data_IF_984111887301
#
_entry.id   IF_984111887301
#
_cell.length_a   1.000
_cell.length_b   1.000
_cell.length_c   1.000
_cell.angle_alpha   90.00
_cell.angle_beta   90.00
_cell.angle_gamma   90.00
#
_symmetry.space_group_name_H-M   'P 1'
#
loop_
_entity.id
_entity.type
_entity.pdbx_description
1 polymer ?
#
# COMPACT_ATOMS: atom_id res chain seq x y z
N UNK A 1 -25.43 -11.58 -10.55
CA UNK A 1 -24.29 -10.58 -10.78
C UNK A 1 -23.44 -10.88 -11.78
N UNK A 2 -22.67 -9.95 -12.61
CA UNK A 2 -21.43 -10.58 -13.31
C UNK A 2 -20.28 -9.95 -12.13
N UNK A 3 -19.28 -10.86 -12.19
CA UNK A 3 -18.10 -10.80 -11.09
C UNK A 3 -17.36 -9.75 -11.44
N UNK A 4 -17.33 -9.31 -12.66
CA UNK A 4 -16.05 -7.50 -12.87
C UNK A 4 -17.65 -6.78 -12.43
N UNK A 5 -18.41 -7.01 -12.74
CA UNK A 5 -19.79 -5.31 -11.76
C UNK A 5 -19.88 -5.34 -10.29
N UNK A 6 -19.73 -7.16 -9.68
CA UNK A 6 -19.60 -6.78 -8.15
C UNK A 6 -18.10 -6.15 -7.88
N UNK A 7 -16.75 -6.33 -8.69
CA UNK A 7 -16.05 -5.74 -8.18
C UNK A 7 -15.53 -4.32 -8.86
N UNK A 8 -16.39 -4.00 -9.57
CA UNK A 8 -16.80 -2.33 -9.80
C UNK A 8 -17.26 -1.62 -8.60
N UNK A 9 -18.31 -2.44 -8.44
CA UNK A 9 -19.10 -1.47 -7.00
C UNK A 9 -18.68 -1.60 -5.95
N UNK A 10 -17.91 -2.44 -5.67
CA UNK A 10 -17.23 -2.93 -4.21
C UNK A 10 -15.83 -1.71 -4.46
N UNK A 11 -14.91 -1.86 -5.35
CA UNK A 11 -14.26 -0.98 -5.57
C UNK A 11 -14.59 0.61 -5.36
N UNK A 12 -15.57 1.34 -6.21
CA UNK A 12 -16.13 2.56 -6.05
C UNK A 12 -17.13 2.72 -4.90
N UNK A 13 -17.25 1.34 -4.18
CA UNK A 13 -17.62 1.84 -2.85
C UNK A 13 -16.53 2.13 -1.54
N UNK A 14 -15.27 1.18 -1.91
CA UNK A 14 -13.71 1.84 -1.29
C UNK A 14 -13.59 3.00 -1.22
N UNK A 15 -13.65 3.36 -2.78
CA UNK A 15 -13.01 4.63 -2.82
C UNK A 15 -13.45 5.86 -2.08
N UNK A 16 -15.54 5.99 -2.02
CA UNK A 16 -15.90 6.65 -1.71
C UNK A 16 -15.27 6.80 0.09
N UNK A 17 -15.21 5.63 0.61
CA UNK A 17 -14.75 5.79 2.27
C UNK A 17 -13.72 6.28 2.77
N UNK A 18 -12.06 6.01 1.43
CA UNK A 18 -11.13 6.53 1.68
C UNK A 18 -10.92 7.73 0.70
N UNK A 19 -12.01 8.37 0.12
CA UNK A 19 -11.60 9.74 -0.07
C UNK A 19 -12.74 10.72 -0.29
N UNK A 20 -14.31 10.60 0.10
CA UNK A 20 -15.10 11.23 0.18
C UNK A 20 -15.95 11.15 1.77
N UNK A 21 -15.67 9.55 2.34
CA UNK A 21 -16.39 9.69 3.60
C UNK A 21 -16.02 10.82 4.31
N UNK A 22 -16.64 11.37 5.88
CA UNK A 22 -16.02 12.02 6.54
C UNK A 22 -16.48 10.95 7.68
N UNK A 23 -15.35 11.60 9.11
CA UNK A 23 -15.33 10.25 9.95
C UNK A 23 -16.21 9.91 10.77
N UNK A 24 -17.62 10.92 10.72
CA UNK A 24 -18.80 10.47 11.31
C UNK A 24 -19.66 9.61 10.28
N UNK A 25 -19.37 9.35 8.65
CA UNK A 25 -19.79 8.28 7.34
C UNK A 25 -18.80 7.11 8.14
N UNK A 26 -17.86 7.17 8.11
CA UNK A 26 -17.11 6.27 8.06
C UNK A 26 -17.22 4.93 9.06
N UNK A 27 -17.79 3.75 8.06
CA UNK A 27 -17.82 2.50 9.14
C UNK A 27 -16.53 1.48 8.86
N UNK A 28 -15.87 1.50 9.70
CA UNK A 28 -14.46 0.40 9.75
C UNK A 28 -15.23 -0.67 9.52
N UNK A 29 -16.11 -1.39 9.91
CA UNK A 29 -16.61 -2.71 9.61
C UNK A 29 -17.15 -3.04 8.58
N UNK A 30 -18.06 -2.09 8.02
CA UNK A 30 -18.21 -2.29 6.60
C UNK A 30 -17.01 -2.03 5.87
N UNK A 31 -16.03 -1.20 5.49
CA UNK A 31 -15.01 -1.39 4.80
C UNK A 31 -13.92 -2.77 4.65
N UNK A 32 -13.83 -3.15 6.37
CA UNK A 32 -13.18 -4.33 6.32
C UNK A 32 -14.07 -5.82 5.30
N UNK A 33 -15.76 -5.47 5.44
CA UNK A 33 -16.21 -6.29 4.69
C UNK A 33 -15.86 -6.33 2.89
N UNK A 34 -15.63 -5.09 3.18
CA UNK A 34 -15.56 -4.60 1.19
C UNK A 34 -14.40 -5.17 1.08
N UNK A 35 -13.16 -5.22 1.69
CA UNK A 35 -11.90 -5.48 1.31
C UNK A 35 -11.57 -7.27 1.38
N UNK A 36 -11.99 -7.66 2.27
CA UNK A 36 -12.21 -9.16 2.25
C UNK A 36 -12.86 -9.80 1.07
N UNK A 37 -14.06 -9.03 0.91
CA UNK A 37 -14.95 -9.47 -0.34
C UNK A 37 -14.12 -9.15 -1.73
N UNK A 38 -13.48 -8.07 -1.84
CA UNK A 38 -12.41 -7.92 -3.08
C UNK A 38 -11.28 -9.26 -3.24
N UNK A 39 -10.72 -9.64 -1.59
CA UNK A 39 -9.68 -10.00 -2.01
C UNK A 39 -10.10 -11.83 -2.26
N UNK A 40 -11.82 -11.81 -1.90
CA UNK A 40 -11.93 -13.17 -2.44
C UNK A 40 -12.61 -13.34 -4.09
N UNK A 41 -12.88 -12.57 -4.19
CA UNK A 41 -13.14 -12.13 -5.74
C UNK A 41 -12.23 -11.75 -6.91
N UNK A 42 -11.02 -10.70 -6.68
CA UNK A 42 -9.77 -10.76 -6.97
C UNK A 42 -8.49 -11.28 -5.75
N UNK A 43 -7.97 -12.57 -5.67
CA UNK A 43 -7.20 -12.77 -4.65
C UNK A 43 -6.03 -12.20 -5.50
N UNK A 44 -5.03 -11.03 -4.65
CA UNK A 44 -3.82 -10.17 -4.97
C UNK A 44 -3.13 -11.52 -5.12
N UNK A 45 -2.42 -11.75 -6.08
CA UNK A 45 -1.21 -12.58 -6.09
C UNK A 45 -0.36 -12.74 -4.33
N UNK A 46 -0.32 -13.56 -3.91
CA UNK A 46 0.72 -13.42 -3.15
C UNK A 46 1.73 -13.03 -3.35
N UNK A 47 2.79 -11.80 -2.55
CA UNK A 47 3.81 -10.85 -2.98
C UNK A 47 4.64 -11.80 -3.15
N UNK A 48 5.25 -11.59 -4.56
CA UNK A 48 6.41 -12.65 -4.59
C UNK A 48 7.48 -12.78 -3.91
N UNK A 49 7.49 -11.87 -3.34
CA UNK A 49 8.79 -12.00 -1.84
C UNK A 49 7.66 -12.26 -0.62
N UNK A 50 8.26 -12.91 0.08
CA UNK A 50 8.13 -12.51 1.71
C UNK A 50 8.01 -11.37 2.14
N UNK A 51 7.53 -11.22 3.38
CA UNK A 51 7.44 -9.80 3.94
C UNK A 51 9.07 -9.46 4.89
N UNK A 52 9.57 -10.46 5.08
CA UNK A 52 10.85 -10.63 5.22
C UNK A 52 11.95 -10.04 4.55
N UNK A 53 11.90 -10.92 3.29
CA UNK A 53 12.81 -10.29 2.12
C UNK A 53 12.14 -9.18 2.29
N UNK A 54 10.98 -8.56 1.71
CA UNK A 54 10.86 -7.09 1.38
C UNK A 54 11.48 -6.26 2.29
N UNK A 55 11.59 -6.60 3.73
CA UNK A 55 11.86 -5.68 4.58
C UNK A 55 13.80 -5.98 4.87
N UNK A 56 14.10 -6.96 4.27
CA UNK A 56 16.09 -6.84 3.76
C UNK A 56 16.01 -5.84 2.93
N UNK A 57 15.24 -5.96 1.75
CA UNK A 57 15.92 -5.16 0.64
C UNK A 57 15.02 -3.52 1.02
N UNK A 58 14.42 -3.37 2.03
CA UNK A 58 14.18 -1.82 2.49
C UNK A 58 15.13 -1.47 2.98
N UNK A 59 15.62 -2.49 4.34
CA UNK A 59 16.67 -1.49 4.84
C UNK A 59 18.03 -1.59 3.72
N UNK A 60 18.41 -2.60 3.17
CA UNK A 60 19.76 -2.37 2.02
C UNK A 60 19.23 -1.13 1.60
N UNK A 61 18.21 -0.70 0.87
CA UNK A 61 17.85 0.47 0.18
C UNK A 61 18.23 1.47 1.06
N UNK A 62 17.91 1.73 2.44
CA UNK A 62 18.39 2.71 3.58
C UNK A 62 19.50 3.01 3.90
N UNK A 63 20.67 1.79 4.21
CA UNK A 63 21.71 1.53 4.31
C UNK A 63 22.53 2.60 2.65
N UNK A 64 22.10 2.02 1.70
CA UNK A 64 22.50 2.39 0.28
C UNK A 64 22.60 4.06 0.15
N UNK A 65 21.26 4.37 0.61
CA UNK A 65 20.94 6.09 0.48
C UNK A 65 21.67 6.78 1.56
N UNK A 66 21.83 6.62 2.75
CA UNK A 66 22.80 6.87 4.21
C UNK A 66 23.90 7.01 3.28
N UNK A 67 24.81 5.85 2.56
CA UNK A 67 26.28 6.36 2.34
C UNK A 67 26.01 7.51 1.32
N UNK A 68 25.20 7.12 0.21
CA UNK A 68 25.40 8.40 -0.98
C UNK A 68 25.31 9.44 -0.22
N UNK A 69 24.39 9.87 0.80
CA UNK A 69 24.40 11.01 1.32
C UNK A 69 25.07 11.70 2.15
N UNK A 70 26.13 10.58 2.92
CA UNK A 70 27.63 11.05 3.74
C UNK A 70 28.60 11.51 2.68
N UNK A 71 28.55 10.65 1.64
CA UNK A 71 29.58 11.71 0.45
C UNK A 71 29.32 12.67 -0.14
N UNK A 72 27.78 12.82 -0.18
CA UNK A 72 27.38 14.39 -0.61
C UNK A 72 28.05 15.43 0.11
N UNK A 73 27.61 15.22 1.56
CA UNK A 73 27.83 16.02 2.38
C UNK A 73 29.62 15.88 2.70
N UNK A 74 30.53 15.21 2.49
CA UNK A 74 31.70 15.40 2.72
C UNK A 74 32.33 16.00 1.47
N UNK A 75 31.35 16.45 0.14
CA UNK A 75 31.99 17.01 -1.15
C UNK A 75 31.38 18.48 -1.10
N UNK A 76 30.11 18.80 -0.12
CA UNK A 76 29.96 19.61 -0.11
C UNK A 76 30.62 20.72 1.39
N UNK A 77 31.32 19.81 2.27
CA UNK A 77 32.07 20.07 3.22
C UNK A 77 33.76 20.60 2.89
N UNK A 78 34.29 20.56 1.43
CA UNK A 78 34.91 20.64 0.78
C UNK A 78 35.05 21.88 -0.34
N UNK A 79 34.01 22.36 -0.34
CA UNK A 79 34.10 23.83 -0.69
C UNK A 79 33.79 24.82 0.03
#
# INVERSE_FOLDING_TARGET
MNKEKEIDMLKEKLDYYTLVATDEEFDAEEVIKIVKRLEELEPTEAPEKSVDEFLDDFWKYCEEREREEKILEEFRKQK
#
